data_IF_459738749886
#
_entry.id   IF_459738749886
#
_cell.length_a   1.000
_cell.length_b   1.000
_cell.length_c   1.000
_cell.angle_alpha   90.00
_cell.angle_beta   90.00
_cell.angle_gamma   90.00
#
_symmetry.space_group_name_H-M   'P 1'
#
loop_
_entity.id
_entity.type
_entity.pdbx_description
1 polymer ?
#
# COMPACT_ATOMS: atom_id res chain seq x y z
N UNK A 1 -5.73 3.62 -9.45
CA UNK A 1 -5.59 3.34 -10.47
C UNK A 1 -4.33 3.10 -10.75
N UNK A 2 -4.06 2.13 -11.43
CA UNK A 2 -2.91 1.63 -12.01
C UNK A 2 -2.94 1.67 -13.67
N UNK A 3 -1.89 1.51 -14.58
CA UNK A 3 -1.68 1.11 -15.93
C UNK A 3 -0.55 0.40 -16.34
N UNK A 4 -0.70 -0.99 -16.67
CA UNK A 4 0.52 -1.23 -17.32
C UNK A 4 0.93 -0.90 -18.58
N UNK A 5 2.18 -1.61 -18.78
CA UNK A 5 2.88 -1.28 -20.30
C UNK A 5 2.06 -1.88 -21.76
N UNK A 6 0.73 -2.53 -21.46
CA UNK A 6 -0.15 -2.99 -22.17
C UNK A 6 -1.64 -1.97 -22.03
N UNK A 7 -1.30 -0.70 -21.56
CA UNK A 7 -2.68 -0.02 -21.12
C UNK A 7 -3.41 -0.38 -20.46
N UNK A 8 -3.44 -1.44 -19.81
CA UNK A 8 -4.60 -1.87 -19.24
C UNK A 8 -4.90 -1.37 -17.45
N UNK A 9 -5.59 -0.79 -17.09
CA UNK A 9 -6.19 -0.14 -15.89
C UNK A 9 -6.82 -0.82 -15.03
N UNK A 10 -5.80 -0.85 -13.94
CA UNK A 10 -6.32 -1.68 -13.21
C UNK A 10 -6.90 -0.58 -11.94
N UNK A 11 -8.40 -1.14 -11.07
CA UNK A 11 -9.29 -0.31 -10.61
C UNK A 11 -9.67 -1.53 -8.77
N UNK A 12 -10.02 -0.55 -8.12
CA UNK A 12 -10.88 -1.41 -7.12
C UNK A 12 -11.82 -0.26 -6.96
N UNK A 13 -13.09 -0.90 -6.71
CA UNK A 13 -14.29 -0.11 -6.32
C UNK A 13 -14.92 -0.86 -5.32
N UNK A 14 -14.19 -0.01 -4.22
CA UNK A 14 -14.16 -0.56 -2.87
C UNK A 14 -15.53 -1.05 -2.26
N UNK A 15 -16.74 -0.20 -2.34
CA UNK A 15 -17.82 -0.44 -1.89
C UNK A 15 -18.49 -1.82 -2.27
N UNK A 16 -18.21 -2.25 -3.51
CA UNK A 16 -18.91 -3.27 -3.86
C UNK A 16 -17.10 -4.77 -3.71
N UNK A 17 -16.53 -4.55 -3.14
CA UNK A 17 -15.64 -5.70 -2.98
C UNK A 17 -14.99 -6.16 -4.15
N UNK A 18 -14.98 -5.28 -5.29
CA UNK A 18 -14.04 -5.99 -6.36
C UNK A 18 -12.89 -5.00 -6.90
N UNK A 19 -12.23 -5.57 -7.46
CA UNK A 19 -10.22 -5.17 -7.95
C UNK A 19 -11.21 -5.70 -9.50
N UNK A 20 -10.76 -5.19 -10.51
CA UNK A 20 -11.39 -5.56 -11.68
C UNK A 20 -9.79 -4.69 -12.75
N UNK A 21 -9.98 -4.90 -14.54
CA UNK A 21 -9.38 -4.67 -15.31
C UNK A 21 -9.77 -4.12 -16.35
N UNK A 22 -9.63 -3.32 -16.88
CA UNK A 22 -10.46 -2.46 -18.12
C UNK A 22 -9.37 -2.83 -19.30
N UNK A 23 -9.46 -3.32 -19.75
CA UNK A 23 -8.52 -3.41 -21.30
C UNK A 23 -8.95 -1.66 -22.32
N UNK A 24 -7.94 -1.27 -22.81
CA UNK A 24 -8.64 -0.32 -23.24
C UNK A 24 -8.73 0.02 -24.50
N UNK A 25 -8.34 -0.98 -25.25
CA UNK A 25 -9.11 -1.06 -26.66
C UNK A 25 -10.74 -1.26 -26.91
N UNK A 26 -11.15 -1.82 -25.74
CA UNK A 26 -12.57 -2.54 -25.64
C UNK A 26 -13.23 -1.81 -24.82
N UNK A 27 -12.98 -0.87 -24.01
CA UNK A 27 -13.82 0.22 -22.85
C UNK A 27 -14.41 -1.26 -22.05
N UNK A 28 -14.14 -2.69 -22.10
CA UNK A 28 -14.54 -3.99 -21.49
C UNK A 28 -13.74 -3.63 -20.21
N UNK A 29 -14.99 -4.49 -19.18
CA UNK A 29 -13.84 -4.84 -17.87
C UNK A 29 -13.42 -6.53 -18.37
N UNK A 30 -12.58 -6.68 -18.11
CA UNK A 30 -11.43 -8.16 -18.64
C UNK A 30 -11.79 -9.41 -17.79
N UNK A 31 -11.65 -8.67 -16.52
CA UNK A 31 -11.27 -9.58 -15.62
C UNK A 31 -11.68 -9.19 -13.98
N UNK A 32 -12.47 -9.59 -13.19
CA UNK A 32 -12.66 -9.13 -11.97
C UNK A 32 -12.63 -10.12 -10.47
N UNK A 33 -11.93 -9.97 -9.20
CA UNK A 33 -11.36 -10.41 -8.43
C UNK A 33 -12.54 -9.52 -7.64
N UNK A 34 -13.14 -10.71 -6.60
CA UNK A 34 -13.86 -10.50 -5.61
C UNK A 34 -14.03 -11.60 -4.27
N UNK A 35 -12.89 -11.89 -3.76
CA UNK A 35 -12.43 -12.55 -2.83
C UNK A 35 -11.42 -12.08 -1.54
N UNK A 36 -11.47 -10.44 -1.78
CA UNK A 36 -11.31 -9.50 -0.88
C UNK A 36 -12.31 -8.54 -0.09
N UNK A 37 -12.24 -7.62 0.75
CA UNK A 37 -12.90 -6.65 1.32
C UNK A 37 -12.55 -5.12 1.71
N UNK A 38 -13.27 -4.47 0.93
CA UNK A 38 -12.94 -3.32 1.40
C UNK A 38 -11.59 -2.46 0.55
N UNK A 39 -10.78 -3.26 -0.19
CA UNK A 39 -9.98 -2.93 -0.85
C UNK A 39 -9.20 -1.88 -0.99
N UNK A 40 -8.06 -1.80 -1.19
CA UNK A 40 -7.57 -0.24 -1.74
C UNK A 40 -6.16 -0.60 -2.19
N UNK A 41 -5.58 0.55 -3.37
CA UNK A 41 -4.46 0.39 -4.09
C UNK A 41 -3.94 -0.56 -4.95
N UNK A 42 -4.75 -1.18 -5.33
CA UNK A 42 -4.64 -2.31 -7.05
C UNK A 42 -3.05 -1.55 -8.20
N UNK A 43 -2.31 -2.26 -7.79
CA UNK A 43 -1.12 -1.91 -8.40
C UNK A 43 -0.35 -3.22 -9.30
N UNK A 44 0.28 -2.83 -10.18
CA UNK A 44 0.56 -3.86 -11.28
C UNK A 44 2.59 -4.40 -10.70
N UNK A 45 2.44 -5.56 -10.72
CA UNK A 45 3.58 -6.11 -10.36
C UNK A 45 4.04 -7.39 -11.58
N UNK A 46 4.66 -6.45 -12.52
CA UNK A 46 4.78 -7.61 -13.72
C UNK A 46 3.35 -7.76 -14.67
N UNK A 47 3.23 -9.13 -14.36
CA UNK A 47 1.56 -8.97 -15.28
C UNK A 47 0.70 -10.02 -13.82
N UNK A 48 0.96 -9.75 -12.50
CA UNK A 48 0.58 -9.74 -11.16
C UNK A 48 -0.27 -8.44 -10.74
N UNK A 49 -0.89 -8.40 -10.47
CA UNK A 49 -1.57 -7.27 -9.74
C UNK A 49 -1.56 -7.32 -8.22
N UNK A 50 -0.95 -6.36 -7.28
CA UNK A 50 -0.78 -6.44 -5.96
C UNK A 50 -2.26 -5.32 -5.63
N UNK A 51 -2.28 -6.17 -4.59
CA UNK A 51 -3.73 -5.00 -3.43
C UNK A 51 -3.28 -4.81 -1.81
N UNK A 52 -3.91 -4.01 -1.44
CA UNK A 52 -4.22 -4.28 0.08
C UNK A 52 -5.35 -4.55 0.41
N UNK A 53 -5.56 -5.79 0.79
CA UNK A 53 -7.28 -6.13 1.08
C UNK A 53 -7.38 -5.58 2.57
N UNK A 54 -8.10 -4.78 2.47
CA UNK A 54 -8.19 -3.80 4.16
C UNK A 54 -9.37 -5.03 4.91
N UNK A 55 -9.86 -6.12 4.77
CA UNK A 55 -10.56 -6.93 5.45
C UNK A 55 -12.10 -6.48 6.17
N UNK A 56 -12.07 -7.85 6.76
CA UNK A 56 -13.47 -7.56 7.25
C UNK A 56 -13.30 -7.59 8.90
N UNK A 57 -13.23 -6.73 9.50
CA UNK A 57 -13.32 -6.16 10.42
C UNK A 57 -12.60 -6.56 11.41
N UNK A 58 -11.12 -7.87 10.69
CA UNK A 58 -10.09 -8.59 12.10
C UNK A 58 -9.36 -8.30 11.66
N UNK A 59 -8.50 -8.07 10.79
CA UNK A 59 -7.32 -8.29 10.11
C UNK A 59 -7.17 -7.87 8.58
N UNK A 60 -6.03 -7.00 8.15
CA UNK A 60 -6.06 -6.82 6.57
C UNK A 60 -4.67 -7.76 6.07
N UNK A 61 -4.31 -8.16 5.04
CA UNK A 61 -3.25 -8.65 4.15
C UNK A 61 -3.13 -7.69 2.89
N UNK A 62 -1.65 -7.92 2.45
CA UNK A 62 -1.60 -7.71 1.04
C UNK A 62 -1.23 -9.17 0.09
N UNK A 63 -2.26 -9.18 -0.92
CA UNK A 63 -2.29 -10.25 -2.10
C UNK A 63 -2.00 -9.71 -2.96
N UNK A 64 -1.07 -11.04 -4.09
CA UNK A 64 -0.66 -10.63 -5.57
C UNK A 64 -1.46 -11.59 -5.80
N UNK A 65 -2.15 -11.29 -6.64
CA UNK A 65 -3.73 -12.04 -7.80
C UNK A 65 -2.89 -12.43 -9.31
N UNK A 66 -2.78 -13.23 -9.86
CA UNK A 66 -2.61 -13.77 -11.43
C UNK A 66 -4.07 -13.56 -11.74
N UNK A 67 -4.12 -11.79 -12.61
CA UNK A 67 -5.72 -12.09 -13.31
C UNK A 67 -6.17 -12.86 -14.28
N UNK A 68 -4.96 -13.72 -14.78
CA UNK A 68 -5.20 -14.69 -15.96
C UNK A 68 -5.45 -16.48 -15.59
N UNK A 69 -5.64 -17.03 -14.21
CA UNK A 69 -6.02 -17.62 -13.23
C UNK A 69 -6.84 -17.59 -11.93
N UNK A 70 -6.97 -16.21 -11.75
CA UNK A 70 -7.57 -15.87 -10.50
C UNK A 70 -7.17 -16.28 -9.27
N UNK A 71 -5.65 -16.80 -9.31
CA UNK A 71 -4.80 -17.66 -8.32
C UNK A 71 -4.12 -16.30 -7.39
N UNK A 72 -4.30 -16.29 -5.84
CA UNK A 72 -3.69 -15.41 -5.20
C UNK A 72 -2.13 -16.47 -5.06
N UNK A 73 -1.35 -15.67 -5.61
CA UNK A 73 0.10 -16.26 -5.86
C UNK A 73 1.30 -15.51 -5.20
N UNK A 74 0.51 -14.79 -4.04
CA UNK A 74 1.28 -14.41 -2.89
C UNK A 74 0.82 -13.74 -1.95
N UNK A 75 1.01 -13.69 -0.71
CA UNK A 75 0.01 -12.67 0.51
C UNK A 75 1.00 -13.16 1.39
N UNK A 76 0.96 -11.49 2.21
CA UNK A 76 1.54 -10.74 3.35
C UNK A 76 0.17 -10.66 4.87
N UNK A 77 0.05 -11.46 5.51
CA UNK A 77 -0.65 -10.86 6.71
C UNK A 77 0.09 -10.77 7.85
N UNK A 78 -0.19 -10.58 9.42
CA UNK A 78 0.27 -10.15 10.43
C UNK A 78 0.34 -11.67 11.02
N UNK A 79 1.10 -12.09 12.01
CA UNK A 79 1.24 -13.11 12.48
C UNK A 79 1.41 -12.80 14.29
N UNK A 80 0.71 -12.96 14.83
CA UNK A 80 -0.90 -13.75 14.39
C UNK A 80 -1.50 -12.54 13.67
N UNK A 81 -2.60 -12.98 13.25
CA UNK A 81 -3.82 -11.67 12.29
C UNK A 81 -3.80 -10.73 12.80
N UNK A 82 -4.30 -10.47 14.05
CA UNK A 82 -4.30 -9.23 14.52
C UNK A 82 -3.08 -8.02 14.53
N UNK A 83 -2.04 -8.62 14.45
CA UNK A 83 -0.93 -7.51 13.81
C UNK A 83 -1.22 -6.70 13.09
N UNK A 84 -1.72 -6.90 12.08
CA UNK A 84 -2.14 -6.07 10.66
C UNK A 84 -3.80 -5.77 10.83
N UNK A 85 -3.77 -4.54 10.63
CA UNK A 85 -5.72 -4.00 10.40
C UNK A 85 -5.48 -3.20 10.17
N UNK A 86 -6.02 -2.50 8.88
CA UNK A 86 -6.22 -1.23 8.29
C UNK A 86 -7.65 -1.11 7.86
N UNK A 87 -9.14 -0.97 8.54
CA UNK A 87 -10.38 -1.55 7.93
C UNK A 87 -10.67 -0.31 6.74
N UNK A 88 -9.80 1.06 6.57
CA UNK A 88 -9.90 1.74 5.60
C UNK A 88 -8.75 2.35 5.17
N UNK A 89 -8.60 3.03 4.19
CA UNK A 89 -7.54 3.86 3.52
C UNK A 89 -6.32 2.89 3.17
N UNK A 90 -5.10 3.09 3.31
CA UNK A 90 -3.87 2.42 3.11
C UNK A 90 -3.60 1.96 1.66
N UNK A 91 -1.93 1.33 1.47
CA UNK A 91 -1.57 0.85 0.54
C UNK A 91 -0.28 -0.39 0.64
N UNK A 92 -0.27 -0.68 -0.64
CA UNK A 92 0.59 -1.45 -0.83
C UNK A 92 1.83 -1.47 -2.01
N UNK A 93 3.01 -1.31 -2.50
CA UNK A 93 3.66 -1.37 -3.70
C UNK A 93 5.03 -2.22 -3.44
N UNK A 94 4.87 -2.71 -4.61
CA UNK A 94 6.16 -3.64 -4.73
C UNK A 94 7.47 -2.69 -4.74
N UNK A 95 8.47 -2.54 -4.12
CA UNK A 95 9.61 -1.72 -4.48
C UNK A 95 10.68 -2.82 -5.49
N UNK A 96 11.22 -1.79 -6.40
CA UNK A 96 12.51 -2.43 -7.32
C UNK A 96 13.57 -3.32 -6.59
N UNK A 97 13.67 -3.24 -5.34
CA UNK A 97 14.56 -4.37 -4.42
C UNK A 97 13.65 -6.08 -4.64
N UNK A 98 12.39 -5.92 -5.17
CA UNK A 98 11.93 -6.71 -4.84
C UNK A 98 10.97 -7.48 -3.63
N UNK A 99 11.26 -6.00 -2.16
CA UNK A 99 10.44 -5.71 -0.76
C UNK A 99 9.28 -5.05 -1.06
N UNK A 100 7.89 -5.73 -0.63
CA UNK A 100 6.97 -4.69 -0.60
C UNK A 100 6.72 -3.32 0.26
N UNK A 101 6.55 -2.41 0.38
CA UNK A 101 6.63 -1.15 0.95
C UNK A 101 4.76 -1.78 1.77
N UNK A 102 4.64 -1.28 2.61
CA UNK A 102 3.14 -0.90 3.38
C UNK A 102 3.08 0.05 4.27
N UNK A 103 1.48 0.78 3.84
CA UNK A 103 0.98 1.65 4.76
C UNK A 103 0.01 1.19 5.34
N UNK A 104 -0.52 0.97 6.42
CA UNK A 104 -1.12 0.62 7.74
C UNK A 104 -2.05 1.53 7.94
N UNK A 105 -2.87 2.16 7.07
CA UNK A 105 -3.48 3.73 7.27
C UNK A 105 -3.53 3.82 8.62
N UNK A 106 -4.63 3.57 9.05
CA UNK A 106 -5.56 3.27 10.06
C UNK A 106 -4.92 3.94 11.61
N UNK A 107 -3.68 2.79 11.79
CA UNK A 107 -2.32 2.46 12.94
C UNK A 107 -1.42 3.77 12.51
N UNK A 108 -1.56 4.43 11.53
CA UNK A 108 -0.43 5.25 11.10
C UNK A 108 1.01 4.75 10.88
N UNK A 109 0.97 3.36 10.67
CA UNK A 109 2.38 2.93 10.66
C UNK A 109 2.63 2.17 9.23
N UNK A 110 4.01 2.63 8.52
CA UNK A 110 4.76 2.16 7.91
C UNK A 110 5.44 1.16 7.71
N UNK A 111 5.85 0.19 6.80
CA UNK A 111 6.68 -1.28 7.07
C UNK A 111 6.61 -1.54 5.82
N UNK A 112 8.78 -2.34 5.78
CA UNK A 112 8.72 -2.82 4.76
C UNK A 112 8.88 -4.35 5.04
N UNK A 113 8.31 -4.96 4.07
CA UNK A 113 8.42 -6.63 3.48
C UNK A 113 9.29 -6.76 3.18
N UNK A 114 9.79 -8.08 3.47
CA UNK A 114 10.98 -8.85 2.07
C UNK A 114 10.00 -10.37 1.05
N UNK A 115 10.62 -10.59 0.74
CA UNK A 115 10.47 -12.12 -0.59
C UNK A 115 10.03 -13.13 0.61
N UNK A 116 10.54 -12.94 1.94
CA UNK A 116 10.85 -14.43 2.77
C UNK A 116 9.42 -13.62 4.09
N UNK A 117 8.73 -12.56 3.51
CA UNK A 117 7.68 -12.09 4.73
C UNK A 117 8.11 -11.50 5.95
N UNK A 118 9.57 -11.55 6.10
CA UNK A 118 9.58 -10.61 7.51
C UNK A 118 9.53 -8.95 7.40
N UNK A 119 9.30 -8.47 8.46
CA UNK A 119 9.47 -6.87 8.34
C UNK A 119 10.62 -6.29 8.53
N UNK A 120 11.72 -5.89 7.71
CA UNK A 120 12.88 -5.44 7.39
C UNK A 120 13.16 -3.79 7.68
N UNK A 121 12.21 -3.09 8.07
CA UNK A 121 11.93 -1.99 8.38
C UNK A 121 10.46 -1.15 9.13
N UNK A 122 10.80 -0.96 9.63
CA UNK A 122 9.15 -0.30 10.56
C UNK A 122 9.72 1.41 10.45
N UNK A 123 8.14 2.25 10.44
CA UNK A 123 8.10 3.36 10.89
C UNK A 123 6.50 3.86 11.26
N UNK A 124 6.09 4.46 12.79
CA UNK A 124 5.33 4.52 12.86
C UNK A 124 5.22 6.55 12.95
N UNK A 125 4.15 6.78 12.46
CA UNK A 125 3.40 8.27 12.47
C UNK A 125 3.32 9.22 13.64
N UNK A 126 4.49 9.41 14.60
CA UNK A 126 4.36 10.15 15.76
C UNK A 126 3.72 11.34 15.33
N UNK A 127 3.12 11.88 14.54
CA UNK A 127 2.00 13.55 13.98
C UNK A 127 0.38 13.15 14.22
N UNK A 128 0.30 13.53 15.17
CA UNK A 128 -1.30 13.75 15.83
C UNK A 128 -1.72 15.15 15.48
N UNK A 129 -2.95 14.63 14.23
CA UNK A 129 -3.32 15.39 13.53
C UNK A 129 -5.25 15.06 13.82
N UNK A 130 -6.02 16.20 13.02
CA UNK A 130 -7.59 16.16 13.74
C UNK A 130 -8.34 15.73 12.19
N UNK A 131 -8.83 14.56 12.74
CA UNK A 131 -9.83 14.00 11.41
C UNK A 131 -11.23 15.37 10.96
N UNK A 132 -12.08 15.21 10.40
CA UNK A 132 -13.30 16.05 9.81
C UNK A 132 -13.88 16.10 10.91
N UNK A 133 -14.38 15.21 11.69
CA UNK A 133 -15.13 15.44 13.15
C UNK A 133 -14.45 16.21 14.39
N UNK A 134 -12.74 16.56 14.12
CA UNK A 134 -12.61 17.08 15.38
C UNK A 134 -11.18 15.95 16.27
N UNK A 135 -11.77 14.75 16.20
CA UNK A 135 -11.06 13.74 16.72
C UNK A 135 -9.52 13.89 16.33
N UNK A 136 -8.76 13.31 17.20
CA UNK A 136 -7.12 13.14 17.01
C UNK A 136 -7.50 12.05 16.51
N UNK A 137 -6.03 11.89 15.43
CA UNK A 137 -5.43 11.02 14.61
C UNK A 137 -4.11 10.63 13.87
N UNK A 138 -3.50 9.61 13.70
CA UNK A 138 -2.51 9.38 13.21
C UNK A 138 -2.59 9.17 11.81
N UNK A 139 -3.37 8.96 11.40
CA UNK A 139 -3.91 8.26 9.95
C UNK A 139 -2.76 8.50 9.10
N UNK A 140 -2.62 7.38 8.23
CA UNK A 140 -1.85 8.12 6.67
C UNK A 140 -2.72 7.33 5.43
N UNK A 141 -3.16 8.54 4.49
CA UNK A 141 -3.89 7.77 3.27
C UNK A 141 -2.99 6.85 2.57
N UNK A 142 -2.03 7.24 2.36
CA UNK A 142 -1.13 6.19 1.55
C UNK A 142 0.82 6.96 1.51
N UNK A 143 1.29 5.94 1.47
CA UNK A 143 2.53 6.04 1.30
C UNK A 143 3.53 5.69 -0.01
N UNK A 144 4.42 6.19 -0.30
CA UNK A 144 5.12 6.22 -1.35
C UNK A 144 6.77 6.18 -1.37
N UNK A 145 7.51 5.29 -1.99
CA UNK A 145 9.32 5.29 -1.92
C UNK A 145 9.74 5.99 -3.06
N UNK A 146 10.46 7.20 -2.91
CA UNK A 146 11.17 7.41 -3.77
C UNK A 146 12.70 7.24 -3.81
N UNK A 147 13.44 6.49 -4.24
CA UNK A 147 14.93 6.47 -4.59
C UNK A 147 15.66 7.84 -4.88
N UNK A 148 16.93 7.61 -3.77
CA UNK A 148 17.83 8.85 -4.27
C UNK A 148 17.68 9.61 -5.12
N UNK A 149 18.08 9.18 -6.25
CA UNK A 149 18.31 9.48 -7.50
C UNK A 149 17.06 9.95 -8.57
N UNK A 150 15.98 9.77 -7.66
CA UNK A 150 14.34 10.54 -8.47
C UNK A 150 14.36 11.55 -9.01
N UNK A 151 14.11 11.86 -10.53
CA UNK A 151 14.11 13.39 -10.73
C UNK A 151 13.63 14.49 -9.84
N UNK A 152 12.33 14.03 -8.79
CA UNK A 152 11.58 15.16 -8.26
C UNK A 152 12.75 15.25 -7.26
N UNK A 153 13.53 14.77 -6.97
CA UNK A 153 14.21 14.89 -5.64
C UNK A 153 15.68 15.55 -6.41
N UNK A 154 16.38 15.77 -7.47
CA UNK A 154 17.60 16.85 -8.20
C UNK A 154 17.17 18.38 -7.74
N UNK A 155 18.30 18.67 -7.21
CA UNK A 155 18.31 20.02 -6.53
C UNK A 155 17.57 20.52 -5.19
N UNK A 156 17.48 19.14 -4.45
CA UNK A 156 16.56 19.59 -3.30
C UNK A 156 17.68 19.15 -2.60
N UNK A 157 17.19 19.98 -1.33
CA UNK A 157 17.70 19.88 -0.30
C UNK A 157 17.10 18.78 0.79
N UNK A 158 17.85 17.65 1.37
CA UNK A 158 17.57 16.57 1.80
C UNK A 158 18.09 16.86 2.75
N UNK A 159 19.12 17.78 3.38
CA UNK A 159 19.35 17.70 4.78
C UNK A 159 18.36 17.17 6.18
N UNK A 160 18.97 15.93 6.82
CA UNK A 160 17.99 15.71 8.03
C UNK A 160 18.30 16.23 8.95
N UNK A 161 19.51 17.34 9.37
CA UNK A 161 19.64 17.90 10.28
C UNK A 161 19.04 19.49 10.69
N UNK A 162 17.89 20.29 9.49
CA UNK A 162 16.90 20.91 8.85
C UNK A 162 15.93 20.22 9.79
N UNK A 163 15.53 19.33 10.01
CA UNK A 163 14.75 18.94 11.11
C UNK A 163 15.07 18.10 12.28
N UNK A 164 16.47 18.33 12.94
CA UNK A 164 16.55 17.93 13.61
C UNK A 164 15.86 17.55 14.83
N UNK A 165 15.80 18.63 15.78
CA UNK A 165 14.74 18.19 16.85
C UNK A 165 13.64 17.07 16.76
N UNK A 166 13.10 17.67 15.71
CA UNK A 166 11.68 16.25 15.09
C UNK A 166 12.67 14.61 14.85
N UNK A 167 13.46 14.91 14.40
CA UNK A 167 14.20 13.57 13.98
C UNK A 167 14.61 12.77 14.96
N UNK A 168 15.33 13.61 15.97
CA UNK A 168 15.72 12.91 17.66
C UNK A 168 14.31 12.70 18.38
N UNK A 169 13.51 13.45 17.89
CA UNK A 169 12.91 12.94 19.23
C UNK A 169 11.42 11.49 18.75
N UNK A 170 11.87 11.54 17.21
CA UNK A 170 11.54 10.13 17.01
C UNK A 170 11.68 8.98 16.46
N UNK A 171 13.57 9.19 16.73
CA UNK A 171 14.20 8.07 16.77
C UNK A 171 14.82 8.14 15.28
N UNK A 172 14.66 9.16 14.65
CA UNK A 172 14.96 9.13 12.64
C UNK A 172 16.06 9.65 12.63
N UNK A 173 17.22 9.97 13.79
CA UNK A 173 18.43 9.92 14.22
C UNK A 173 19.16 9.85 15.12
#
# INVERSE_FOLDING_TARGET
IDINEKGEIVFSARNTNRVAVINPSATEIRWKFSRGHGQHNPTWVGDHIQVFDNGDSSSSRVIEINPDTDEIVWTYHGVPFQQFYSGHISGASRLTSGNTLVCEGTSGRLFEVNKARDVVWEWINPFVNNNKRGEATVSIYRAHRYSPDHPALVDKDLDPHRHANINRLNGLM
#
